data_IF_522177076155
#
_entry.id   IF_522177076155
#
_cell.length_a   1.000
_cell.length_b   1.000
_cell.length_c   1.000
_cell.angle_alpha   90.00
_cell.angle_beta   90.00
_cell.angle_gamma   90.00
#
_symmetry.space_group_name_H-M   'P 1'
#
loop_
_entity.id
_entity.type
_entity.pdbx_description
1 polymer ?
#
# COMPACT_ATOMS: atom_id res chain seq x y z
N UNK A 1 -8.03 -22.82 -12.83
CA UNK A 1 -7.01 -21.69 -11.99
C UNK A 1 -7.60 -20.72 -11.48
N UNK A 2 -8.93 -20.41 -10.58
CA UNK A 2 -9.41 -19.24 -10.20
C UNK A 2 -8.59 -18.44 -9.61
N UNK A 3 -7.80 -17.75 -9.59
CA UNK A 3 -7.07 -16.09 -8.52
C UNK A 3 -8.07 -15.34 -8.06
N UNK A 4 -8.15 -16.12 -6.73
CA UNK A 4 -8.76 -15.94 -5.80
C UNK A 4 -8.39 -14.28 -5.09
N UNK A 5 -8.13 -13.34 -5.78
CA UNK A 5 -7.80 -12.20 -5.17
C UNK A 5 -9.38 -11.13 -4.85
N UNK A 6 -9.24 -10.32 -4.07
CA UNK A 6 -9.53 -9.16 -3.61
C UNK A 6 -9.25 -8.25 -4.87
N UNK A 7 -10.36 -7.47 -5.61
CA UNK A 7 -10.13 -6.44 -6.81
C UNK A 7 -10.05 -4.83 -6.42
N UNK A 8 -8.96 -4.09 -6.20
CA UNK A 8 -8.76 -2.71 -6.18
C UNK A 8 -9.60 -2.50 -7.11
N UNK A 9 -10.24 -0.92 -7.10
CA UNK A 9 -10.69 -0.70 -8.08
C UNK A 9 -10.64 1.15 -8.01
N UNK A 10 -10.08 1.54 -9.05
CA UNK A 10 -10.39 3.41 -8.89
C UNK A 10 -11.83 3.89 -9.45
N UNK A 11 -11.34 5.22 -8.76
CA UNK A 11 -12.22 5.52 -9.55
C UNK A 11 -12.12 6.80 -10.73
N UNK A 12 -12.22 6.59 -12.15
CA UNK A 12 -12.30 7.03 -13.28
C UNK A 12 -13.36 8.14 -13.60
N UNK A 13 -12.37 9.55 -13.79
CA UNK A 13 -13.57 10.58 -14.53
C UNK A 13 -12.78 10.51 -16.10
N UNK A 14 -13.36 10.05 -17.35
CA UNK A 14 -13.39 10.18 -18.33
C UNK A 14 -14.64 11.10 -19.02
N UNK A 15 -14.28 11.82 -19.82
CA UNK A 15 -15.53 12.96 -20.11
C UNK A 15 -16.98 12.15 -19.96
N UNK A 16 -17.79 13.05 -19.50
CA UNK A 16 -19.04 13.33 -19.50
C UNK A 16 -19.39 12.69 -17.59
N UNK A 17 -20.84 13.08 -16.99
CA UNK A 17 -20.81 13.09 -15.74
C UNK A 17 -21.37 11.45 -14.91
N UNK A 18 -20.50 10.59 -15.92
CA UNK A 18 -20.81 9.09 -15.16
C UNK A 18 -19.32 8.94 -14.61
N UNK A 19 -19.29 8.51 -13.72
CA UNK A 19 -18.12 7.89 -13.04
C UNK A 19 -18.19 6.61 -13.07
N UNK A 20 -16.76 6.40 -13.56
CA UNK A 20 -16.44 4.17 -13.56
C UNK A 20 -15.79 3.76 -12.86
N UNK A 21 -16.12 2.82 -12.32
CA UNK A 21 -14.97 1.59 -11.76
C UNK A 21 -14.08 1.04 -12.55
N UNK A 22 -12.37 1.38 -12.30
CA UNK A 22 -11.81 0.18 -13.08
C UNK A 22 -10.56 -0.26 -12.38
N UNK A 23 -10.17 -1.33 -12.81
CA UNK A 23 -9.12 -1.86 -11.58
C UNK A 23 -7.63 -1.32 -11.69
N UNK A 24 -7.37 -1.54 -10.49
CA UNK A 24 -6.15 -0.75 -10.02
C UNK A 24 -4.70 -1.26 -10.98
N UNK A 25 -4.70 -2.48 -11.47
CA UNK A 25 -3.83 -2.80 -11.98
C UNK A 25 -4.26 -3.25 -14.00
N UNK A 26 -3.47 -2.69 -14.31
CA UNK A 26 -3.69 -2.60 -16.39
C UNK A 26 -2.71 -4.20 -16.68
N UNK A 27 -3.34 -5.00 -17.71
CA UNK A 27 -2.69 -6.00 -18.35
C UNK A 27 -2.81 -5.36 -19.74
N UNK A 28 -1.46 -4.90 -20.12
CA UNK A 28 -1.17 -4.48 -21.39
C UNK A 28 -1.30 -5.54 -22.14
N UNK A 29 -1.09 -6.47 -21.90
CA UNK A 29 -1.02 -7.90 -22.69
C UNK A 29 -1.15 -9.02 -21.91
N UNK A 30 -2.18 -10.19 -22.18
CA UNK A 30 -2.23 -11.24 -21.79
C UNK A 30 -0.79 -12.00 -20.45
N UNK A 31 0.41 -11.90 -21.48
CA UNK A 31 1.37 -12.37 -20.61
C UNK A 31 2.35 -10.99 -20.30
N UNK A 32 1.55 -10.16 -20.17
CA UNK A 32 2.39 -8.91 -19.39
C UNK A 32 2.42 -8.94 -17.86
N UNK A 33 3.22 -8.89 -16.96
CA UNK A 33 3.06 -8.18 -15.82
C UNK A 33 2.58 -7.22 -15.77
N UNK A 34 1.08 -7.22 -14.53
CA UNK A 34 0.47 -6.03 -14.41
C UNK A 34 1.08 -5.08 -13.59
N UNK A 35 0.28 -4.04 -14.53
CA UNK A 35 1.30 -2.59 -14.19
C UNK A 35 0.36 -2.13 -12.89
N UNK A 36 0.89 -1.17 -11.77
CA UNK A 36 0.19 -1.03 -10.49
C UNK A 36 -0.04 0.63 -11.13
N UNK A 37 -1.23 1.12 -11.27
CA UNK A 37 -1.53 2.10 -11.31
C UNK A 37 -0.48 2.96 -9.64
N UNK A 38 -0.45 4.30 -9.64
CA UNK A 38 0.39 5.08 -8.28
C UNK A 38 -1.19 6.28 -8.26
N UNK A 39 -1.84 6.31 -7.11
CA UNK A 39 -2.55 7.72 -6.38
C UNK A 39 -1.54 8.66 -6.61
N UNK A 40 -1.83 9.57 -7.44
CA UNK A 40 -0.96 11.17 -7.29
C UNK A 40 -1.99 11.94 -6.75
N UNK A 41 -1.45 12.57 -5.55
CA UNK A 41 -1.62 13.31 -4.57
C UNK A 41 -1.03 14.85 -5.39
N UNK A 42 -1.52 15.95 -4.72
CA UNK A 42 -1.23 17.42 -5.44
C UNK A 42 -0.86 17.81 -4.56
N UNK A 43 0.59 18.36 -4.05
CA UNK A 43 1.23 19.06 -2.63
C UNK A 43 0.16 20.41 -2.87
N UNK A 44 -0.08 20.84 -0.98
CA UNK A 44 -0.48 22.39 -1.61
C UNK A 44 -2.04 22.05 -1.68
N UNK A 45 -2.74 20.90 -2.37
CA UNK A 45 -4.38 20.91 -2.09
C UNK A 45 -4.80 19.66 -1.09
N UNK A 46 -5.63 19.99 -0.57
CA UNK A 46 -6.36 18.32 0.55
C UNK A 46 -6.86 18.01 -1.27
N UNK A 47 -6.31 16.75 -1.34
CA UNK A 47 -6.61 15.86 -2.06
C UNK A 47 -6.84 14.37 -1.64
N UNK A 48 -8.75 14.41 -1.92
CA UNK A 48 -9.07 12.65 -1.77
C UNK A 48 -8.93 11.68 -2.71
N UNK A 49 -8.69 10.61 -2.62
CA UNK A 49 -9.01 9.48 -3.00
C UNK A 49 -9.34 8.66 -2.85
N UNK A 50 -11.00 8.30 -3.80
CA UNK A 50 -11.99 7.43 -3.60
C UNK A 50 -11.20 6.02 -3.84
N UNK A 51 -11.37 4.85 -3.56
CA UNK A 51 -10.84 3.32 -3.64
C UNK A 51 -11.69 2.29 -3.29
N UNK A 52 -12.19 1.88 -4.42
CA UNK A 52 -12.91 0.16 -3.68
C UNK A 52 -12.43 -1.00 -3.89
N UNK A 53 -12.91 -2.24 -3.06
CA UNK A 53 -12.38 -3.21 -3.08
C UNK A 53 -13.62 -4.13 -3.05
N UNK A 54 -13.33 -4.88 -4.58
CA UNK A 54 -14.21 -5.83 -4.84
C UNK A 54 -13.94 -7.66 -4.03
N UNK A 55 -14.88 -8.34 -3.56
CA UNK A 55 -14.78 -9.46 -2.91
C UNK A 55 -15.49 -10.64 -4.13
N UNK A 56 -14.98 -11.35 -4.90
CA UNK A 56 -15.59 -12.04 -6.02
C UNK A 56 -16.20 -13.36 -5.32
N UNK A 57 -15.80 -13.81 -3.90
CA UNK A 57 -15.50 -15.17 -3.60
C UNK A 57 -17.32 -15.68 -3.11
N UNK A 58 -17.63 -16.53 -2.78
CA UNK A 58 -18.63 -16.55 -1.74
C UNK A 58 -18.33 -16.62 0.13
N UNK A 59 -16.97 -16.01 0.25
CA UNK A 59 -16.41 -16.08 1.64
C UNK A 59 -16.16 -14.97 2.11
N UNK A 60 -16.17 -14.29 3.53
CA UNK A 60 -15.78 -13.47 3.68
C UNK A 60 -13.99 -13.32 4.12
N UNK A 61 -13.73 -11.86 3.18
CA UNK A 61 -12.24 -12.04 3.55
C UNK A 61 -11.69 -10.98 4.33
N UNK A 62 -10.73 -11.14 4.77
CA UNK A 62 -9.91 -10.90 5.65
C UNK A 62 -8.38 -10.47 4.81
N UNK A 63 -7.99 -9.35 4.51
CA UNK A 63 -6.49 -9.38 3.35
C UNK A 63 -5.98 -7.61 3.35
N UNK A 64 -4.61 -8.03 3.06
CA UNK A 64 -3.70 -6.52 2.73
C UNK A 64 -3.50 -6.32 1.83
N UNK A 65 -4.63 -5.22 1.65
CA UNK A 65 -4.43 -4.40 0.27
C UNK A 65 -3.46 -3.33 0.17
N UNK A 66 -2.34 -3.69 -1.08
CA UNK A 66 -1.28 -2.88 -1.60
C UNK A 66 -1.45 -1.41 -2.06
N UNK A 67 -1.17 -0.33 -2.46
CA UNK A 67 -1.87 0.71 -2.96
C UNK A 67 -0.46 1.88 -3.06
N UNK A 68 -0.50 1.85 -4.45
CA UNK A 68 0.93 2.87 -4.59
C UNK A 68 0.81 4.13 -4.47
N UNK A 69 1.31 5.04 -3.87
CA UNK A 69 0.59 6.66 -3.33
C UNK A 69 2.36 7.01 -3.66
N UNK A 70 1.93 8.76 -4.10
CA UNK A 70 3.10 10.11 -4.03
C UNK A 70 3.57 10.70 -2.59
N UNK A 71 3.05 10.07 -1.97
CA UNK A 71 2.87 10.86 -0.42
C UNK A 71 2.84 10.37 0.51
N UNK A 72 3.32 10.10 1.75
CA UNK A 72 3.50 9.80 2.77
C UNK A 72 2.43 9.69 3.82
N UNK A 73 2.12 11.16 4.01
CA UNK A 73 1.09 12.15 4.85
C UNK A 73 -0.70 11.70 4.35
N UNK A 74 -0.87 10.15 4.57
CA UNK A 74 -2.24 10.04 4.32
C UNK A 74 -2.54 9.30 5.78
N UNK A 75 -3.85 9.29 5.65
CA UNK A 75 -4.62 8.27 6.44
C UNK A 75 -5.93 7.78 5.53
N UNK A 76 -6.87 6.32 6.29
CA UNK A 76 -7.97 5.87 5.42
C UNK A 76 -8.67 6.20 6.15
N UNK A 77 -10.14 6.32 5.64
CA UNK A 77 -11.19 6.38 6.26
C UNK A 77 -12.37 5.01 5.38
N UNK A 78 -13.08 4.73 6.04
CA UNK A 78 -14.21 3.87 5.79
C UNK A 78 -15.53 4.30 6.17
N UNK A 79 -16.48 4.37 5.21
CA UNK A 79 -18.20 4.88 5.84
C UNK A 79 -17.50 6.21 6.60
N UNK A 80 -16.97 6.90 6.66
CA UNK A 80 -16.54 8.29 7.63
C UNK A 80 -15.46 7.95 8.88
N UNK A 81 -15.46 6.70 9.46
CA UNK A 81 -14.82 6.12 10.04
C UNK A 81 -12.96 6.37 9.83
N UNK A 82 -12.21 6.60 11.05
CA UNK A 82 -11.03 5.94 11.02
C UNK A 82 -10.44 4.77 10.53
N UNK A 83 -9.17 4.15 9.89
CA UNK A 83 -8.93 3.19 9.93
C UNK A 83 -7.25 2.60 10.67
N UNK A 84 -7.58 1.82 11.16
CA UNK A 84 -6.43 2.22 12.54
C UNK A 84 -5.11 1.25 11.46
N UNK A 85 -5.63 0.11 10.98
CA UNK A 85 -5.03 -0.67 10.45
C UNK A 85 -4.66 -0.55 9.44
N UNK A 86 -3.58 0.24 8.93
CA UNK A 86 -2.94 1.03 7.83
C UNK A 86 -1.60 0.74 8.32
N UNK A 87 -0.82 0.96 7.36
CA UNK A 87 0.92 1.05 7.02
C UNK A 87 1.36 1.81 5.81
N UNK A 88 2.44 2.17 6.03
CA UNK A 88 3.03 3.08 4.95
C UNK A 88 4.58 2.65 5.02
N UNK A 89 4.84 2.03 3.73
CA UNK A 89 6.19 1.52 3.64
C UNK A 89 6.60 2.23 2.12
N UNK A 90 8.22 2.40 2.70
CA UNK A 90 9.22 3.20 1.71
C UNK A 90 9.20 2.22 0.23
N UNK A 91 9.31 2.84 -0.74
CA UNK A 91 8.99 1.77 -2.39
C UNK A 91 11.17 1.90 -2.20
N UNK A 92 11.52 0.51 -2.00
CA UNK A 92 12.61 0.37 -2.65
C UNK A 92 12.84 0.03 -4.47
N UNK A 93 13.79 0.55 -4.40
CA UNK A 93 14.14 0.71 -6.07
C UNK A 93 14.48 -0.76 -6.90
N UNK A 94 15.16 -1.53 -5.82
CA UNK A 94 15.38 -3.07 -6.45
C UNK A 94 15.87 -3.58 -4.86
N UNK A 95 14.91 -5.29 -4.82
CA UNK A 95 15.27 -5.81 -4.37
C UNK A 95 16.77 -6.18 -3.64
N UNK A 96 17.73 -5.17 -4.17
CA UNK A 96 19.14 -5.45 -3.98
C UNK A 96 19.96 -4.13 -3.60
N UNK A 97 18.61 -3.19 -3.98
CA UNK A 97 19.39 -1.32 -3.26
C UNK A 97 18.74 -1.28 -1.81
N UNK A 98 19.56 -0.71 -1.66
CA UNK A 98 19.33 0.03 -0.04
C UNK A 98 18.94 1.50 -0.63
N UNK A 99 18.41 1.80 -1.95
CA UNK A 99 18.23 3.15 -1.76
C UNK A 99 16.50 3.33 -2.09
N UNK A 100 15.78 3.75 -1.29
CA UNK A 100 14.45 4.30 -1.31
C UNK A 100 13.92 5.16 -3.00
N UNK A 101 13.47 4.95 -3.29
CA UNK A 101 12.52 5.87 -4.37
C UNK A 101 11.39 6.86 -4.09
N UNK A 102 12.35 8.08 -4.28
CA UNK A 102 11.63 9.42 -3.69
C UNK A 102 10.01 9.48 -4.13
N UNK A 103 9.31 10.25 -3.28
CA UNK A 103 7.86 10.15 -3.33
C UNK A 103 7.46 9.06 -3.94
N UNK A 104 7.78 7.83 -3.75
CA UNK A 104 7.07 6.53 -4.08
C UNK A 104 6.89 5.98 -2.59
N UNK A 105 5.72 5.22 -2.16
CA UNK A 105 5.03 5.00 -1.18
C UNK A 105 3.86 3.65 -1.61
N UNK A 106 4.12 2.85 -0.73
CA UNK A 106 3.08 1.30 -0.22
C UNK A 106 2.38 1.63 0.58
N UNK A 107 1.23 2.32 0.30
CA UNK A 107 0.05 2.04 1.28
C UNK A 107 -0.63 0.16 1.82
N UNK A 108 -0.80 0.13 2.66
CA UNK A 108 -0.88 -1.19 3.34
C UNK A 108 -2.30 -0.90 4.09
N UNK A 109 -3.15 -1.63 3.68
CA UNK A 109 -4.44 -1.60 4.46
C UNK A 109 -5.03 -3.06 5.00
N UNK A 110 -5.35 -3.08 5.69
CA UNK A 110 -5.88 -4.30 5.93
C UNK A 110 -7.40 -4.40 6.05
N UNK A 111 -8.11 -5.11 4.80
CA UNK A 111 -9.51 -4.59 4.54
C UNK A 111 -10.30 -6.01 4.92
N UNK A 112 -11.41 -6.18 5.53
CA UNK A 112 -12.37 -6.67 6.05
C UNK A 112 -13.50 -6.52 4.84
N UNK A 113 -13.92 -7.54 4.21
CA UNK A 113 -14.93 -7.65 2.59
C UNK A 113 -15.91 -9.13 2.85
N UNK A 114 -17.15 -8.74 3.31
CA UNK A 114 -17.97 -9.98 3.33
C UNK A 114 -18.09 -10.61 1.82
N UNK A 115 -18.79 -11.56 1.63
CA UNK A 115 -18.93 -12.52 0.29
C UNK A 115 -20.00 -11.17 -1.16
N UNK A 116 -19.17 -11.70 -2.13
CA UNK A 116 -19.80 -10.81 -3.03
C UNK A 116 -20.52 -9.36 -2.86
N UNK A 117 -19.41 -8.71 -2.28
CA UNK A 117 -19.41 -7.18 -2.03
C UNK A 117 -18.45 -6.13 -2.43
N UNK A 118 -18.66 -5.67 -2.20
CA UNK A 118 -17.77 -4.22 -2.79
C UNK A 118 -17.74 -2.96 -1.54
N UNK A 119 -16.34 -2.73 -0.48
CA UNK A 119 -16.13 -2.01 0.36
C UNK A 119 -15.44 -0.54 -0.15
N UNK A 120 -16.39 0.75 0.30
CA UNK A 120 -15.55 1.81 -0.25
C UNK A 120 -14.52 2.55 1.17
N UNK A 121 -13.24 3.02 0.56
CA UNK A 121 -12.11 3.24 1.04
C UNK A 121 -11.87 5.07 0.62
N UNK A 122 -11.53 5.49 1.63
CA UNK A 122 -11.07 6.78 1.23
C UNK A 122 -9.62 7.03 1.51
N UNK A 123 -8.73 7.39 0.71
CA UNK A 123 -7.77 7.87 1.29
C UNK A 123 -7.48 9.61 1.09
N UNK A 124 -7.21 9.93 2.39
CA UNK A 124 -6.91 11.49 2.58
C UNK A 124 -5.80 12.18 2.72
N UNK A 125 -5.07 12.89 1.91
CA UNK A 125 -3.51 13.45 2.08
C UNK A 125 -3.84 14.67 3.49
N UNK A 126 -3.01 14.61 4.05
CA UNK A 126 -3.27 15.27 5.81
C UNK A 126 -1.69 16.48 5.82
N UNK A 127 -1.90 17.71 6.11
CA UNK A 127 -0.49 17.93 6.94
C UNK A 127 -0.88 17.86 8.64
N UNK A 128 -1.74 17.27 9.25
CA UNK A 128 -1.63 16.95 10.74
C UNK A 128 -1.58 15.60 10.82
N UNK A 129 -1.51 15.54 12.31
CA UNK A 129 -0.49 14.39 13.17
C UNK A 129 -1.29 12.87 12.82
N UNK A 130 -2.68 13.08 12.63
CA UNK A 130 -3.35 11.76 12.23
C UNK A 130 -2.99 11.04 11.02
N UNK A 131 -1.88 10.44 11.03
CA UNK A 131 -0.81 9.58 9.89
C UNK A 131 -0.75 8.35 10.03
N UNK A 132 -1.15 7.44 9.12
CA UNK A 132 -0.67 6.14 9.08
C UNK A 132 0.22 5.66 9.65
N UNK A 133 0.68 4.93 10.75
CA UNK A 133 2.17 4.31 11.07
C UNK A 133 3.26 4.07 9.81
N UNK A 134 4.52 4.84 10.05
CA UNK A 134 5.43 4.64 9.16
C UNK A 134 5.92 3.84 9.49
N UNK A 135 6.37 2.77 8.79
CA UNK A 135 7.34 1.51 9.20
C UNK A 135 8.74 2.39 8.83
N UNK A 136 9.78 2.71 10.28
CA UNK A 136 10.72 2.79 10.55
C UNK A 136 11.95 1.65 10.20
N UNK A 137 12.60 1.05 9.34
CA UNK A 137 13.23 0.05 9.00
C UNK A 137 15.29 0.97 9.62
N UNK A 138 15.51 0.90 10.47
CA UNK A 138 16.64 1.25 11.29
C UNK A 138 17.47 0.02 10.75
N UNK A 139 18.90 0.44 10.01
CA UNK A 139 19.83 -0.74 10.02
C UNK A 139 20.96 -0.70 11.36
N UNK A 140 20.27 -2.12 11.98
CA UNK A 140 21.59 -1.23 13.69
C UNK A 140 23.01 -2.28 12.34
N UNK A 141 23.86 -1.78 13.23
CA UNK A 141 24.78 -2.58 12.92
C UNK A 141 25.51 -3.29 14.11
N UNK A 142 25.77 -4.61 14.20
CA UNK A 142 26.06 -5.13 15.08
C UNK A 142 26.47 -4.54 16.20
N UNK A 143 27.65 -3.51 16.04
CA UNK A 143 28.21 -3.04 17.26
C UNK A 143 27.22 -1.54 18.28
N UNK A 144 25.66 -1.64 17.50
CA UNK A 144 24.78 0.11 17.92
C UNK A 144 23.41 -0.97 18.42
N UNK A 145 23.85 -2.01 19.19
CA UNK A 145 22.78 -2.51 19.75
C UNK A 145 22.09 -1.38 21.04
N UNK A 146 21.39 -0.88 21.20
CA UNK A 146 20.58 -0.17 21.95
C UNK A 146 20.17 -0.60 23.23
N UNK A 147 20.78 -0.20 24.52
CA UNK A 147 20.42 -1.31 26.02
C UNK A 147 18.63 -1.32 25.97
N UNK A 148 18.31 -2.95 26.43
CA UNK A 148 17.16 -3.76 26.24
C UNK A 148 15.49 -2.71 27.08
N UNK A 149 15.29 -1.49 26.36
CA UNK A 149 14.18 -0.68 27.62
C UNK A 149 13.81 -0.38 25.92
N UNK A 150 13.89 -0.12 24.91
CA UNK A 150 12.63 0.24 23.83
C UNK A 150 12.57 -0.83 22.80
N UNK A 151 11.18 -0.95 23.03
CA UNK A 151 10.62 -2.15 22.30
C UNK A 151 10.43 -1.79 20.88
N UNK A 152 11.64 -1.92 19.76
CA UNK A 152 11.56 -1.65 18.51
C UNK A 152 11.34 -2.86 17.89
N UNK A 153 10.18 -3.27 17.07
CA UNK A 153 10.67 -4.67 16.48
C UNK A 153 11.10 -4.92 15.27
N UNK A 154 12.59 -5.09 16.22
CA UNK A 154 13.90 -4.98 15.02
C UNK A 154 13.64 -6.57 14.48
N UNK A 155 13.58 -6.36 13.04
CA UNK A 155 13.30 -7.61 12.07
C UNK A 155 14.63 -7.49 11.50
N UNK A 156 15.78 -8.36 11.91
CA UNK A 156 17.12 -9.04 11.54
C UNK A 156 16.64 -9.47 9.87
N UNK A 157 17.66 -8.96 8.65
CA UNK A 157 17.26 -9.38 7.33
C UNK A 157 18.57 -9.48 7.34
N UNK A 158 19.43 -10.34 7.71
CA UNK A 158 20.91 -11.48 7.54
C UNK A 158 20.73 -11.07 5.63
N UNK A 159 22.23 -10.86 5.62
CA UNK A 159 22.66 -10.59 4.01
C UNK A 159 23.30 -12.27 3.93
N UNK A 160 22.06 -12.84 3.28
CA UNK A 160 22.73 -14.10 2.39
C UNK A 160 23.66 -13.98 1.44
N UNK A 161 25.60 -13.60 1.98
CA UNK A 161 26.48 -13.91 0.95
C UNK A 161 27.00 -15.18 1.22
N UNK A 162 26.53 -16.18 0.17
CA UNK A 162 27.80 -17.60 0.68
C UNK A 162 28.22 -17.13 -0.92
N UNK A 163 29.34 -16.39 -1.03
CA UNK A 163 30.67 -16.74 -1.72
C UNK A 163 30.92 -18.32 -2.14
N UNK A 164 31.05 -19.06 -2.94
CA UNK A 164 31.62 -20.20 -3.09
C UNK A 164 32.58 -19.81 -3.61
N UNK A 165 33.52 -19.77 -3.55
CA UNK A 165 35.17 -19.66 -3.67
C UNK A 165 34.97 -21.15 -4.70
N UNK A 166 35.42 -21.01 -5.97
CA UNK A 166 36.21 -22.37 -6.40
C UNK A 166 37.32 -21.77 -7.27
#
# INVERSE_FOLDING_TARGET
MQHSAAYLLFQNNYYSNTQYLVLSQDFPTYESLPIRRMLTFMKGTQSNHIIYIYNPTDRKRIELVKIFINVYQVYVTSNKKYIDKCQIDPKWSSRRSNTIEDNQFELLIQVDIEPYSIREYTIHMTTAQEICPITKIEYITEDEVPDSTTLVEIFYLAPILKKKHV
#
